data_IF_050567229044
#
_entry.id   IF_050567229044
#
_cell.length_a   1.000
_cell.length_b   1.000
_cell.length_c   1.000
_cell.angle_alpha   90.00
_cell.angle_beta   90.00
_cell.angle_gamma   90.00
#
_symmetry.space_group_name_H-M   'P 1'
#
loop_
_entity.id
_entity.type
_entity.pdbx_description
1 polymer ?
#
# COMPACT_ATOMS: atom_id res chain seq x y z
N UNK A 1 -18.62 -14.16 -10.33
CA UNK A 1 -18.15 -13.17 -9.25
C UNK A 1 -16.80 -13.51 -9.01
N UNK A 2 -15.61 -12.76 -9.24
CA UNK A 2 -14.16 -13.14 -9.26
C UNK A 2 -14.10 -12.13 -7.76
N UNK A 3 -13.71 -12.71 -6.61
CA UNK A 3 -13.24 -12.89 -5.28
C UNK A 3 -11.86 -11.96 -5.46
N UNK A 4 -11.81 -10.73 -5.62
CA UNK A 4 -10.93 -9.54 -5.05
C UNK A 4 -10.71 -9.29 -3.67
N UNK A 5 -10.38 -10.49 -3.48
CA UNK A 5 -9.72 -10.17 -1.77
C UNK A 5 -8.77 -11.29 -1.15
N UNK A 6 -7.36 -11.06 -1.18
CA UNK A 6 -6.03 -11.86 0.04
C UNK A 6 -5.67 -10.77 0.32
N UNK A 7 -5.45 -9.74 -0.39
CA UNK A 7 -4.10 -8.63 -0.14
C UNK A 7 -4.72 -7.89 1.55
N UNK A 8 -6.49 -7.28 1.50
CA UNK A 8 -7.10 -6.53 2.52
C UNK A 8 -7.58 -7.10 3.28
N UNK A 9 -7.54 -8.46 3.55
CA UNK A 9 -7.95 -9.61 4.48
C UNK A 9 -6.81 -9.76 5.41
N UNK A 10 -5.89 -9.03 5.34
CA UNK A 10 -4.76 -8.96 7.11
C UNK A 10 -5.26 -8.04 7.73
N UNK A 11 -6.37 -7.57 7.90
CA UNK A 11 -6.97 -6.38 9.04
C UNK A 11 -7.16 -7.10 10.36
N UNK A 12 -6.91 -8.41 10.83
CA UNK A 12 -7.24 -9.18 12.27
C UNK A 12 -5.75 -9.18 12.37
N UNK A 13 -4.63 -9.37 12.20
CA UNK A 13 -3.39 -10.10 12.32
C UNK A 13 -1.84 -9.17 12.51
N UNK A 14 -1.42 -8.51 11.62
CA UNK A 14 -0.39 -7.27 11.95
C UNK A 14 -0.68 -6.29 12.78
N UNK A 15 0.34 -6.24 13.04
CA UNK A 15 1.06 -5.03 13.89
C UNK A 15 1.23 -3.90 12.96
N UNK A 16 0.55 -2.63 13.12
CA UNK A 16 0.29 -1.61 11.86
C UNK A 16 2.32 -1.93 11.82
N UNK A 17 3.18 -1.83 12.19
CA UNK A 17 4.72 -1.73 11.69
C UNK A 17 4.75 -3.24 10.67
N UNK A 18 4.21 -4.08 10.85
CA UNK A 18 4.71 -5.10 9.91
C UNK A 18 3.59 -4.91 8.77
N UNK A 19 2.34 -4.15 8.40
CA UNK A 19 1.37 -3.97 7.71
C UNK A 19 2.37 -3.36 6.62
N UNK A 20 2.95 -1.65 6.85
CA UNK A 20 3.68 -1.08 6.38
C UNK A 20 5.07 -1.42 5.84
N UNK A 21 5.92 -2.48 6.64
CA UNK A 21 6.75 -3.41 6.17
C UNK A 21 6.76 -4.20 5.25
N UNK A 22 5.44 -4.79 5.51
CA UNK A 22 4.96 -5.90 4.01
C UNK A 22 4.51 -5.36 2.82
N UNK A 23 4.10 -4.00 2.50
CA UNK A 23 3.87 -2.69 2.03
C UNK A 23 5.34 -2.59 0.79
N UNK A 24 5.83 -1.57 1.58
CA UNK A 24 7.14 -1.44 1.17
C UNK A 24 7.41 -2.54 0.77
N UNK A 25 8.00 -3.98 1.39
CA UNK A 25 8.54 -5.28 0.72
C UNK A 25 7.99 -5.35 -1.14
N UNK A 26 6.43 -5.52 -0.82
CA UNK A 26 5.81 -5.42 -1.76
C UNK A 26 6.67 -4.52 -3.07
N UNK A 27 6.62 -3.30 -2.99
CA UNK A 27 7.13 -2.35 -3.94
C UNK A 27 8.46 -2.58 -4.39
N UNK A 28 9.00 -3.13 -3.70
CA UNK A 28 10.48 -3.21 -3.59
C UNK A 28 10.56 -4.43 -4.82
N UNK A 29 9.75 -5.92 -4.06
CA UNK A 29 9.61 -6.96 -5.08
C UNK A 29 9.11 -6.63 -6.53
N UNK A 30 8.76 -5.84 -6.40
CA UNK A 30 7.65 -5.41 -7.98
C UNK A 30 8.20 -4.76 -8.78
N UNK A 31 9.20 -3.98 -8.22
CA UNK A 31 10.20 -2.70 -8.77
C UNK A 31 8.93 -1.63 -8.91
N UNK A 32 7.90 -1.03 -8.02
CA UNK A 32 7.62 -0.24 -8.37
C UNK A 32 7.58 1.15 -7.58
N UNK A 33 9.09 1.11 -7.12
CA UNK A 33 9.77 2.83 -7.28
C UNK A 33 10.10 3.14 -8.97
N UNK A 34 9.75 4.33 -9.11
CA UNK A 34 10.27 5.26 -10.17
C UNK A 34 11.54 4.72 -10.23
N UNK A 35 12.03 5.03 -11.50
CA UNK A 35 13.56 4.45 -11.76
C UNK A 35 14.25 5.96 -11.77
N UNK A 36 13.59 6.45 -12.51
CA UNK A 36 14.18 8.09 -12.37
C UNK A 36 13.60 8.92 -11.01
N UNK A 37 12.64 8.66 -9.87
CA UNK A 37 12.27 9.28 -8.88
C UNK A 37 11.81 8.11 -7.98
N UNK A 38 12.89 7.57 -7.25
CA UNK A 38 12.86 6.59 -5.80
C UNK A 38 11.74 7.38 -4.93
N UNK A 39 11.67 8.08 -4.94
CA UNK A 39 10.51 8.84 -3.94
C UNK A 39 9.17 8.70 -4.71
N UNK A 40 8.58 8.30 -5.90
CA UNK A 40 7.85 8.14 -6.92
C UNK A 40 7.67 6.53 -6.33
N UNK A 41 6.00 5.99 -6.17
CA UNK A 41 5.80 4.82 -5.96
C UNK A 41 4.87 4.88 -7.53
N UNK A 42 4.94 3.65 -8.21
CA UNK A 42 3.98 3.51 -9.13
C UNK A 42 3.04 2.56 -8.84
N UNK A 43 1.60 2.99 -8.38
CA UNK A 43 0.86 2.39 -8.16
C UNK A 43 0.07 1.43 -9.11
N UNK A 44 0.23 -0.17 -9.01
CA UNK A 44 -0.31 -1.58 -9.60
C UNK A 44 -1.97 -1.43 -9.64
N UNK A 45 -2.60 -2.02 -9.99
CA UNK A 45 -3.82 -2.47 -9.90
C UNK A 45 -4.08 -2.53 -8.27
N UNK A 46 -3.34 -3.50 -7.29
CA UNK A 46 -3.65 -3.26 -6.24
C UNK A 46 -3.40 -2.36 -5.41
N UNK A 47 -2.38 -1.60 -5.91
CA UNK A 47 -2.28 -0.02 -4.85
C UNK A 47 -3.40 0.93 -5.32
N UNK A 48 -3.55 0.73 -6.79
CA UNK A 48 -5.13 1.75 -7.25
C UNK A 48 -6.13 1.71 -6.10
N UNK A 49 -6.25 0.37 -5.90
CA UNK A 49 -7.81 0.07 -4.93
C UNK A 49 -7.64 0.43 -3.79
N UNK A 50 -6.76 1.08 -3.49
CA UNK A 50 -6.26 0.81 -1.76
C UNK A 50 -6.13 2.71 -2.32
N UNK A 51 -5.20 3.20 -2.51
CA UNK A 51 -4.88 4.59 -2.73
C UNK A 51 -5.64 5.88 -3.82
N UNK A 52 -6.16 5.28 -4.93
CA UNK A 52 -6.86 5.47 -5.66
C UNK A 52 -6.33 6.38 -6.14
N UNK A 53 -4.99 6.48 -6.72
CA UNK A 53 -3.68 7.50 -7.27
C UNK A 53 -3.10 6.04 -8.41
N UNK A 54 -2.47 6.70 -9.70
CA UNK A 54 -1.58 6.05 -10.13
C UNK A 54 -0.49 5.92 -10.16
N UNK A 55 0.34 6.93 -9.27
CA UNK A 55 1.55 7.40 -8.31
C UNK A 55 1.65 8.41 -7.32
N UNK A 56 1.82 7.87 -6.32
CA UNK A 56 1.79 8.62 -5.34
C UNK A 56 3.73 8.40 -4.59
N UNK A 57 3.95 9.42 -3.53
CA UNK A 57 5.35 10.01 -3.66
C UNK A 57 5.14 9.12 -1.83
N UNK A 58 5.99 8.82 -1.71
CA UNK A 58 6.59 7.79 -0.40
C UNK A 58 6.19 8.40 0.96
N UNK A 59 5.97 10.03 0.86
CA UNK A 59 5.30 10.53 2.28
C UNK A 59 4.27 10.28 2.49
N UNK A 60 3.51 11.03 1.31
CA UNK A 60 2.16 10.95 1.02
C UNK A 60 1.88 9.01 1.53
N UNK A 61 2.32 8.10 0.83
CA UNK A 61 1.79 7.03 1.16
C UNK A 61 2.24 6.27 2.43
N UNK A 62 3.06 7.10 3.18
CA UNK A 62 3.31 6.99 4.87
C UNK A 62 2.48 7.39 5.35
N UNK A 63 1.40 8.00 4.77
CA UNK A 63 0.70 9.44 5.58
C UNK A 63 -0.38 8.42 5.25
N UNK A 64 -0.58 8.06 4.27
CA UNK A 64 -2.32 7.16 3.89
C UNK A 64 -2.17 5.64 5.00
N UNK A 65 -1.25 5.17 5.02
CA UNK A 65 -0.66 4.21 5.58
C UNK A 65 -1.10 4.00 7.16
N UNK A 66 -0.99 5.66 7.43
CA UNK A 66 -0.87 5.69 8.80
C UNK A 66 -2.88 5.99 9.35
N UNK A 67 -3.21 7.02 8.39
CA UNK A 67 -3.93 7.21 8.27
C UNK A 67 -5.74 5.83 8.44
N UNK A 68 -5.49 5.17 6.96
CA UNK A 68 -5.99 3.95 7.25
C UNK A 68 -5.77 3.21 8.57
N UNK A 69 -4.37 2.43 8.74
CA UNK A 69 -3.95 2.00 9.83
C UNK A 69 -4.67 2.65 11.44
N UNK A 70 -5.52 3.58 11.32
CA UNK A 70 -5.84 4.02 12.49
C UNK A 70 -7.53 4.62 12.57
N UNK A 71 -8.27 4.10 11.30
CA UNK A 71 -9.56 4.25 11.25
C UNK A 71 -9.95 2.39 11.79
N UNK A 72 -10.17 1.93 12.69
CA UNK A 72 -10.53 0.92 12.44
C UNK A 72 -12.65 1.01 12.15
N UNK A 73 -13.12 1.77 12.42
CA UNK A 73 -14.25 2.13 12.16
C UNK A 73 -14.80 2.85 10.70
N UNK A 74 -14.24 2.01 9.71
CA UNK A 74 -15.33 2.83 7.86
C UNK A 74 -15.37 1.16 7.86
#
# INVERSE_FOLDING_TARGET
>A
MGELNPVLTLRKQLSRPQSVKRIWQYIHDHGLQDPSDRRQIRCDERMRAVFKQDRVHMFTMTKILNQNLYNPDE
#
